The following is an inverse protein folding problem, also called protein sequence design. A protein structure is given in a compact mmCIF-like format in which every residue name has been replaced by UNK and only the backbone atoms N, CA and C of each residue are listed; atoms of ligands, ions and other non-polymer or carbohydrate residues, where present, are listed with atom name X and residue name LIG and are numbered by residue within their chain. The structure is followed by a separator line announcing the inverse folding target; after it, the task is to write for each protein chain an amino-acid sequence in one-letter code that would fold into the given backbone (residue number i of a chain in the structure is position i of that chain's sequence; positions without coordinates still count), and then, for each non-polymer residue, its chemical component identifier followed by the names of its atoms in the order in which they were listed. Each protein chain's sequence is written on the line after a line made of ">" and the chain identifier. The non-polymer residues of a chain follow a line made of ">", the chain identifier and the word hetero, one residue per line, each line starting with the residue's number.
data_IF_895979240738
#
_entry.id   IF_895979240738
#
_cell.length_a   1.000
_cell.length_b   1.000
_cell.length_c   1.000
_cell.angle_alpha   90.00
_cell.angle_beta   90.00
_cell.angle_gamma   90.00
#
_symmetry.space_group_name_H-M   'P 1'
#
loop_
_entity.id
_entity.type
_entity.pdbx_description
1 polymer ?
#
# COMPACT_ATOMS: atom_id res chain seq x y z
N UNK A 1 -35.88 33.45 48.40
CA UNK A 1 -36.86 32.27 47.44
C UNK A 1 -36.14 32.41 46.20
N UNK A 2 -34.97 31.46 46.26
CA UNK A 2 -34.01 31.21 44.74
C UNK A 2 -34.13 29.41 45.16
N UNK A 3 -33.71 29.18 46.03
CA UNK A 3 -32.93 27.53 46.58
C UNK A 3 -33.93 26.69 46.15
N UNK A 4 -35.45 27.05 45.93
CA UNK A 4 -36.23 26.21 45.72
C UNK A 4 -36.24 25.58 44.52
N UNK A 5 -35.96 26.27 43.19
CA UNK A 5 -35.80 25.83 42.38
C UNK A 5 -34.99 24.87 41.50
N UNK A 6 -33.85 25.15 42.02
CA UNK A 6 -32.51 24.20 41.72
C UNK A 6 -33.00 22.56 42.13
N UNK A 7 -33.53 22.65 43.82
CA UNK A 7 -33.77 21.22 43.65
C UNK A 7 -34.69 20.61 43.41
N UNK A 8 -35.56 21.38 43.08
CA UNK A 8 -36.80 20.84 41.75
C UNK A 8 -36.07 20.13 40.56
N UNK A 9 -35.35 20.78 39.83
CA UNK A 9 -34.76 20.36 38.75
C UNK A 9 -33.15 19.42 38.94
N UNK A 10 -32.92 18.91 40.48
CA UNK A 10 -32.11 17.61 40.29
C UNK A 10 -32.87 16.84 40.66
N UNK A 11 -34.08 16.85 41.41
CA UNK A 11 -35.35 15.60 41.58
C UNK A 11 -36.23 15.19 40.68
N UNK A 12 -36.46 15.89 39.40
CA UNK A 12 -36.39 15.03 37.98
C UNK A 12 -35.20 14.01 37.08
N UNK A 13 -34.30 13.78 38.46
CA UNK A 13 -33.35 12.66 37.70
C UNK A 13 -33.83 11.36 38.43
N UNK A 14 -34.81 11.53 39.25
CA UNK A 14 -35.15 10.01 40.06
C UNK A 14 -36.63 9.59 40.14
N UNK A 15 -37.00 9.48 38.54
CA UNK A 15 -37.62 8.66 37.74
C UNK A 15 -36.99 7.40 37.03
N UNK A 16 -37.12 6.00 36.81
CA UNK A 16 -36.71 5.59 36.42
C UNK A 16 -35.87 5.42 35.45
N UNK A 17 -34.22 5.75 35.69
CA UNK A 17 -33.31 6.08 34.60
C UNK A 17 -33.38 4.60 33.02
N UNK A 18 -34.64 4.20 32.35
CA UNK A 18 -34.00 3.68 31.47
C UNK A 18 -33.58 4.63 30.41
N UNK A 19 -32.55 3.65 29.80
CA UNK A 19 -31.99 4.90 28.08
C UNK A 19 -32.68 4.79 27.66
N UNK A 20 -32.78 5.99 26.51
CA UNK A 20 -33.26 6.05 26.04
C UNK A 20 -33.59 5.18 24.44
N UNK A 21 -34.60 4.50 23.71
CA UNK A 21 -34.58 3.40 22.71
C UNK A 21 -33.26 4.30 21.94
N UNK A 22 -33.63 5.34 21.21
CA UNK A 22 -32.86 6.53 20.73
C UNK A 22 -30.87 6.10 20.38
N UNK A 23 -30.54 6.20 22.05
CA UNK A 23 -29.52 6.13 22.22
C UNK A 23 -28.39 4.62 22.23
N UNK A 24 -29.61 3.73 22.68
CA UNK A 24 -29.02 2.22 22.05
C UNK A 24 -29.18 2.14 21.07
N UNK A 25 -30.24 2.70 19.65
CA UNK A 25 -29.99 2.65 18.06
C UNK A 25 -29.02 3.12 17.62
N UNK A 26 -28.26 4.58 18.36
CA UNK A 26 -27.42 5.21 17.56
C UNK A 26 -26.24 4.62 18.29
N UNK A 27 -26.39 4.02 19.08
CA UNK A 27 -24.51 2.55 19.18
C UNK A 27 -24.81 1.50 18.56
N UNK A 28 -25.68 0.90 18.47
CA UNK A 28 -25.89 -0.01 17.76
C UNK A 28 -25.30 0.43 16.07
N UNK A 29 -25.97 1.19 15.38
CA UNK A 29 -25.85 1.99 14.05
C UNK A 29 -24.61 2.67 14.11
N UNK A 30 -23.91 2.86 15.09
CA UNK A 30 -22.40 3.19 15.11
C UNK A 30 -21.11 1.63 15.33
N UNK A 31 -21.40 0.93 15.79
CA UNK A 31 -21.16 -0.20 15.47
C UNK A 31 -20.99 -1.30 14.40
N UNK A 32 -22.20 -1.19 13.84
CA UNK A 32 -22.30 -1.25 12.67
C UNK A 32 -21.41 -0.83 11.20
N UNK A 33 -21.95 0.74 11.55
CA UNK A 33 -20.83 1.54 10.30
C UNK A 33 -19.21 1.42 11.12
N UNK A 34 -19.00 0.88 12.13
CA UNK A 34 -17.35 1.16 12.40
C UNK A 34 -17.20 -0.50 11.55
N UNK A 35 -18.15 -1.67 11.49
CA UNK A 35 -17.75 -2.92 10.96
C UNK A 35 -17.59 -2.59 9.23
N UNK A 36 -18.91 -1.67 8.90
CA UNK A 36 -18.90 -1.27 7.70
C UNK A 36 -17.38 -0.71 6.84
N UNK A 37 -16.63 0.26 7.46
CA UNK A 37 -15.55 0.85 7.56
C UNK A 37 -14.48 -0.14 7.68
N UNK A 38 -14.63 -0.74 8.64
CA UNK A 38 -13.35 -2.05 8.68
C UNK A 38 -13.37 -2.72 7.28
N UNK A 39 -14.69 -3.33 6.48
CA UNK A 39 -14.86 -3.69 5.34
C UNK A 39 -14.15 -2.80 3.83
N UNK A 40 -14.63 -1.59 4.05
CA UNK A 40 -14.34 -0.45 3.21
C UNK A 40 -12.73 -0.59 3.14
N UNK A 41 -12.17 -0.17 4.22
CA UNK A 41 -10.66 -0.28 4.47
C UNK A 41 -10.11 -1.61 3.63
N UNK A 42 -10.04 -2.72 4.14
CA UNK A 42 -9.55 -3.87 3.91
C UNK A 42 -10.04 -4.12 2.26
N UNK A 43 -11.17 -3.90 1.41
CA UNK A 43 -11.33 -3.66 0.04
C UNK A 43 -10.11 -2.91 -0.60
N UNK A 44 -10.16 -1.83 0.24
CA UNK A 44 -9.47 -0.48 -0.53
C UNK A 44 -7.83 -1.43 -0.14
N UNK A 45 -6.97 -2.00 1.05
CA UNK A 45 -6.09 -2.25 0.93
C UNK A 45 -5.59 -3.58 0.10
N UNK A 46 -6.79 -4.21 -0.42
CA UNK A 46 -6.40 -5.20 -1.46
C UNK A 46 -6.25 -4.92 -2.63
N UNK A 47 -7.18 -3.59 -3.32
CA UNK A 47 -6.85 -2.99 -4.41
C UNK A 47 -5.87 -2.14 -4.45
N UNK A 48 -5.22 -1.34 -3.76
CA UNK A 48 -4.09 -0.60 -3.65
C UNK A 48 -2.60 -1.88 -3.72
N UNK A 49 -3.16 -2.98 -3.16
CA UNK A 49 -1.66 -4.29 -3.81
C UNK A 49 -2.16 -4.81 -4.46
N UNK A 50 -2.85 -4.87 -5.54
CA UNK A 50 -3.32 -5.33 -6.94
C UNK A 50 -2.65 -4.21 -7.91
N UNK A 51 -3.37 -3.14 -7.25
CA UNK A 51 -3.05 -2.08 -8.58
C UNK A 51 -1.30 -2.06 -8.61
N UNK A 52 -0.65 -1.58 -7.43
CA UNK A 52 0.61 -1.73 -7.26
C UNK A 52 1.55 -2.90 -7.98
N UNK A 53 1.10 -4.24 -7.53
CA UNK A 53 1.66 -5.42 -8.35
C UNK A 53 1.65 -5.64 -9.75
N UNK A 54 0.27 -4.89 -10.23
CA UNK A 54 -0.27 -4.63 -11.68
C UNK A 54 0.69 -3.89 -12.23
N UNK A 55 0.87 -2.55 -11.76
CA UNK A 55 1.92 -1.73 -11.89
C UNK A 55 3.46 -2.10 -12.60
N UNK A 56 4.04 -2.94 -11.25
CA UNK A 56 5.22 -3.30 -11.49
C UNK A 56 5.55 -4.09 -12.33
N UNK A 57 4.66 -5.56 -12.45
CA UNK A 57 4.30 -6.25 -13.61
C UNK A 57 4.68 -5.59 -15.12
N UNK A 58 3.67 -4.52 -15.36
CA UNK A 58 3.83 -3.89 -16.84
C UNK A 58 4.78 -3.14 -17.41
N UNK A 59 4.96 -2.36 -15.76
CA UNK A 59 6.61 -1.51 -15.74
C UNK A 59 7.99 -2.65 -16.46
N UNK A 60 8.01 -3.60 -15.40
CA UNK A 60 8.86 -4.73 -16.04
C UNK A 60 8.69 -5.30 -17.11
N UNK A 61 7.37 -5.06 -17.74
CA UNK A 61 7.44 -5.60 -19.56
C UNK A 61 7.65 -4.45 -20.39
N UNK A 62 7.50 -3.37 -19.82
CA UNK A 62 7.69 -2.24 -21.04
C UNK A 62 9.32 -2.32 -20.87
N UNK A 63 10.10 -2.30 -19.57
CA UNK A 63 11.06 -2.00 -19.48
C UNK A 63 12.18 -3.03 -20.16
N UNK A 64 11.59 -4.40 -20.21
CA UNK A 64 12.52 -5.45 -20.68
C UNK A 64 12.14 -4.97 -22.26
N UNK A 65 10.75 -4.77 -22.69
CA UNK A 65 10.72 -4.49 -24.36
C UNK A 65 11.72 -3.64 -24.83
N UNK A 66 12.14 -2.14 -24.27
CA UNK A 66 12.83 -0.94 -24.46
C UNK A 66 13.84 -1.40 -24.26
N UNK A 67 14.26 -2.20 -23.23
CA UNK A 67 16.28 -2.78 -23.11
C UNK A 67 16.13 -3.71 -24.03
N UNK A 68 15.53 -5.02 -24.57
CA UNK A 68 15.73 -5.48 -25.68
C UNK A 68 15.93 -5.17 -26.85
N UNK A 69 14.66 -4.02 -27.17
CA UNK A 69 15.29 -3.40 -28.36
C UNK A 69 16.44 -2.63 -28.37
N UNK A 70 16.46 -1.83 -27.62
CA UNK A 70 17.89 -0.86 -27.68
C UNK A 70 19.14 -1.94 -27.59
N UNK A 71 19.47 -2.87 -27.31
CA UNK A 71 20.07 -4.32 -27.24
C UNK A 71 20.07 -4.58 -28.82
N UNK A 72 19.23 -4.69 -29.12
CA UNK A 72 19.20 -5.15 -30.54
C UNK A 72 19.56 -4.03 -31.79
N UNK A 73 19.08 -3.26 -31.28
CA UNK A 73 19.63 -1.99 -32.27
C UNK A 73 21.17 -1.69 -32.18
N UNK A 74 21.78 -1.90 -31.28
CA UNK A 74 23.09 -1.90 -30.40
C UNK A 74 23.80 -2.90 -31.41
N UNK A 75 23.97 -3.91 -31.41
CA UNK A 75 24.00 -5.32 -32.20
C UNK A 75 23.45 -5.61 -33.63
N UNK A 76 22.72 -4.50 -34.18
CA UNK A 76 22.52 -4.91 -35.45
C UNK A 76 22.69 -3.83 -36.41
N UNK A 77 22.46 -2.50 -35.51
CA UNK A 77 22.56 -1.10 -36.70
C UNK A 77 23.74 -0.05 -35.43
N UNK A 78 23.97 0.96 -36.30
CA UNK A 78 24.76 1.84 -35.56
C UNK A 78 23.83 3.28 -35.17
N UNK A 79 23.23 3.17 -33.87
CA UNK A 79 22.05 4.47 -33.76
C UNK A 79 22.69 5.88 -33.71
N UNK A 80 22.35 6.69 -34.12
CA UNK A 80 22.45 8.13 -33.84
C UNK A 80 21.30 9.40 -33.39
N UNK A 81 21.38 10.07 -32.18
CA UNK A 81 19.81 10.65 -31.87
C UNK A 81 20.62 11.81 -32.48
N UNK A 82 19.62 12.81 -33.01
CA UNK A 82 20.03 14.50 -33.37
C UNK A 82 19.93 15.48 -32.29
N UNK A 83 21.71 15.62 -31.92
CA UNK A 83 21.27 16.59 -30.80
C UNK A 83 22.18 16.16 -29.94
N UNK A 84 22.55 14.45 -30.00
CA UNK A 84 23.18 14.10 -28.41
C UNK A 84 24.64 13.62 -29.35
N UNK A 85 25.98 13.79 -29.04
CA UNK A 85 26.95 13.27 -29.19
C UNK A 85 27.13 11.81 -29.01
N UNK A 86 27.88 11.11 -30.55
CA UNK A 86 27.95 9.60 -30.28
C UNK A 86 28.49 8.54 -28.55
N UNK A 87 29.68 9.54 -28.62
CA UNK A 87 30.05 9.26 -27.17
C UNK A 87 29.29 9.34 -25.89
N UNK A 88 28.28 10.34 -25.96
CA UNK A 88 27.32 10.48 -24.71
C UNK A 88 26.27 9.51 -25.13
N UNK A 89 25.95 9.23 -25.85
CA UNK A 89 24.99 8.03 -26.45
C UNK A 89 25.21 7.14 -26.20
N UNK A 90 26.23 6.34 -26.82
CA UNK A 90 27.21 5.47 -26.31
C UNK A 90 27.21 4.53 -24.89
N UNK A 91 27.64 6.11 -24.34
CA UNK A 91 27.89 5.53 -22.27
C UNK A 91 26.39 5.31 -22.28
N UNK A 92 25.59 6.77 -22.26
CA UNK A 92 23.71 6.31 -21.46
C UNK A 92 23.20 4.57 -22.17
N UNK A 93 23.81 4.50 -23.09
CA UNK A 93 22.56 3.49 -23.20
C UNK A 93 23.57 2.00 -22.58
N UNK A 94 24.67 2.29 -22.97
CA UNK A 94 25.84 1.28 -21.90
C UNK A 94 25.12 0.82 -20.26
N UNK A 95 25.27 2.17 -19.68
CA UNK A 95 24.72 2.42 -18.79
C UNK A 95 23.46 2.14 -18.19
N UNK A 96 22.27 2.23 -19.32
CA UNK A 96 20.94 1.55 -19.05
C UNK A 96 20.94 0.31 -19.09
N UNK A 97 22.07 -0.21 -20.00
CA UNK A 97 21.66 -1.83 -20.34
C UNK A 97 22.91 -2.79 -19.92
N UNK A 98 23.84 -2.16 -18.59
CA UNK A 98 24.58 -2.89 -17.81
C UNK A 98 25.48 -3.79 -18.57
N UNK A 99 26.49 -4.12 -17.83
CA UNK A 99 27.64 -5.05 -18.33
C UNK A 99 27.62 -6.17 -18.77
N UNK A 100 26.43 -6.95 -18.06
CA UNK A 100 25.92 -8.03 -18.91
C UNK A 100 25.63 -8.42 -19.95
N UNK A 101 24.75 -7.60 -20.05
CA UNK A 101 23.93 -7.29 -21.53
C UNK A 101 25.26 -6.58 -22.88
N UNK A 102 25.69 -5.79 -22.34
CA UNK A 102 26.66 -4.92 -22.82
C UNK A 102 27.84 -6.06 -23.31
N UNK A 103 28.64 -6.91 -22.53
CA UNK A 103 29.29 -7.76 -22.87
C UNK A 103 28.91 -8.86 -24.26
N UNK A 104 27.44 -9.52 -23.88
CA UNK A 104 26.75 -10.23 -24.75
C UNK A 104 26.40 -9.37 -26.29
N UNK A 105 26.11 -8.18 -26.27
CA UNK A 105 26.10 -7.12 -27.61
C UNK A 105 26.96 -7.13 -28.02
N UNK A 106 28.38 -7.22 -27.49
CA UNK A 106 29.56 -6.75 -28.45
C UNK A 106 30.20 -8.26 -28.74
N UNK A 107 29.93 -9.43 -28.44
CA UNK A 107 29.84 -10.34 -29.07
C UNK A 107 28.99 -11.48 -29.70
N UNK A 108 27.68 -10.63 -30.13
CA UNK A 108 26.99 -10.69 -31.63
C UNK A 108 26.64 -9.67 -32.71
N UNK A 109 27.46 -8.34 -32.08
CA UNK A 109 27.40 -7.27 -33.18
C UNK A 109 27.75 -7.61 -34.28
N UNK A 110 26.64 -7.54 -34.97
CA UNK A 110 27.18 -7.55 -36.77
C UNK A 110 28.27 -7.14 -36.98
N UNK A 111 28.89 -7.68 -38.06
CA UNK A 111 30.36 -7.20 -39.31
C UNK A 111 29.85 -6.21 -39.92
N UNK A 112 30.64 -5.32 -39.76
CA UNK A 112 31.03 -3.90 -40.19
C UNK A 112 30.45 -3.00 -39.54
N UNK A 113 30.05 -2.96 -37.91
CA UNK A 113 29.69 -1.70 -37.09
C UNK A 113 30.63 -1.20 -36.68
N UNK A 114 30.85 -0.05 -36.82
CA UNK A 114 32.24 0.63 -35.68
C UNK A 114 32.06 0.68 -34.58
N UNK A 115 33.66 0.27 -34.29
CA UNK A 115 33.82 0.71 -32.33
C UNK A 115 32.93 2.11 -32.01
N UNK A 116 32.54 2.04 -31.06
CA UNK A 116 32.15 3.51 -30.26
C UNK A 116 32.59 3.55 -28.67
N UNK A 117 33.03 4.50 -28.34
CA UNK A 117 34.06 5.00 -27.67
C UNK A 117 33.24 6.09 -26.51
N UNK A 118 33.38 5.66 -25.23
CA UNK A 118 32.51 6.84 -24.30
C UNK A 118 33.26 8.62 -24.56
N UNK A 119 32.56 9.25 -23.67
CA UNK A 119 33.35 10.53 -23.46
C UNK A 119 35.11 10.09 -22.84
N UNK A 120 35.37 9.74 -22.63
CA UNK A 120 36.25 9.41 -21.73
C UNK A 120 37.43 8.57 -22.62
N UNK A 121 37.14 8.45 -23.94
CA UNK A 121 38.30 7.54 -25.27
C UNK A 121 38.32 6.15 -24.71
N UNK A 122 37.09 5.62 -23.46
CA UNK A 122 37.10 4.24 -23.18
C UNK A 122 35.93 3.46 -23.95
N UNK A 123 36.89 2.18 -24.48
CA UNK A 123 35.61 1.71 -25.95
C UNK A 123 34.44 0.91 -24.84
N UNK A 124 32.78 1.34 -25.70
CA UNK A 124 32.17 0.63 -24.86
C UNK A 124 30.97 -0.08 -25.68
N UNK A 125 31.15 0.02 -26.94
CA UNK A 125 30.89 -1.13 -27.60
C UNK A 125 32.09 -1.26 -29.05
N UNK A 126 32.52 -2.66 -29.28
CA UNK A 126 33.54 -3.44 -29.93
C UNK A 126 33.30 -2.65 -31.66
N UNK A 127 34.13 -3.30 -31.82
CA UNK A 127 33.54 -3.74 -33.74
C UNK A 127 33.24 -4.64 -34.03
N UNK A 128 32.04 -4.88 -34.66
CA UNK A 128 31.20 -6.07 -34.97
C UNK A 128 31.77 -6.98 -35.53
N UNK A 129 31.73 -8.30 -35.34
CA UNK A 129 32.38 -9.40 -35.96
C UNK A 129 31.33 -10.58 -36.14
N UNK A 130 30.30 -10.25 -35.48
CA UNK A 130 29.19 -11.60 -35.44
C UNK A 130 28.08 -11.56 -37.11
N UNK A 131 27.86 -12.39 -36.83
CA UNK A 131 26.69 -12.73 -37.99
C UNK A 131 25.51 -13.23 -37.78
N UNK A 132 24.53 -13.29 -38.61
CA UNK A 132 22.72 -13.10 -38.45
C UNK A 132 22.50 -13.95 -37.53
N UNK A 133 23.53 -15.51 -37.64
CA UNK A 133 23.17 -17.01 -37.33
C UNK A 133 23.62 -16.95 -35.54
N UNK A 134 24.75 -16.38 -35.28
CA UNK A 134 25.00 -16.13 -34.27
C UNK A 134 24.26 -15.26 -32.98
N UNK A 135 23.94 -13.74 -33.88
CA UNK A 135 22.85 -13.33 -33.51
C UNK A 135 21.23 -14.29 -32.90
N UNK A 136 20.90 -14.70 -34.13
CA UNK A 136 19.70 -15.54 -33.53
C UNK A 136 19.64 -16.44 -32.97
N UNK A 137 20.91 -17.56 -32.77
CA UNK A 137 21.13 -18.27 -31.66
C UNK A 137 21.29 -17.78 -30.46
N UNK A 138 21.73 -16.73 -30.21
CA UNK A 138 22.02 -15.85 -28.79
C UNK A 138 20.96 -15.55 -28.38
N UNK A 139 19.84 -14.93 -29.23
CA UNK A 139 19.00 -14.58 -29.14
C UNK A 139 18.12 -14.75 -27.39
N UNK A 140 18.10 -15.91 -27.06
CA UNK A 140 17.75 -16.38 -25.83
C UNK A 140 17.72 -15.93 -24.64
N UNK A 141 19.24 -15.83 -24.60
CA UNK A 141 20.55 -15.62 -23.75
C UNK A 141 20.08 -14.26 -23.61
N UNK A 142 20.33 -13.01 -24.40
CA UNK A 142 20.13 -11.66 -24.74
C UNK A 142 18.69 -11.34 -23.97
N UNK A 143 17.40 -11.93 -24.15
CA UNK A 143 16.22 -12.20 -23.31
C UNK A 143 16.34 -12.10 -22.27
N UNK A 144 17.01 -13.10 -21.33
CA UNK A 144 16.95 -13.54 -19.93
C UNK A 144 18.57 -12.35 -19.29
N UNK A 145 19.20 -11.84 -20.12
CA UNK A 145 20.12 -11.01 -19.94
C UNK A 145 19.64 -10.01 -19.44
N UNK A 146 18.68 -9.60 -20.66
CA UNK A 146 17.54 -8.09 -19.98
C UNK A 146 16.76 -8.39 -19.07
N UNK A 147 16.18 -9.74 -18.85
CA UNK A 147 14.73 -9.52 -17.75
C UNK A 147 15.64 -9.58 -16.38
N UNK A 148 16.97 -9.82 -16.33
CA UNK A 148 17.64 -10.14 -14.91
C UNK A 148 18.12 -8.53 -14.80
N UNK A 149 18.58 -7.97 -15.43
CA UNK A 149 18.67 -6.40 -15.58
C UNK A 149 17.33 -5.69 -15.01
N UNK A 150 16.51 -5.92 -15.89
CA UNK A 150 15.14 -5.14 -15.25
C UNK A 150 14.90 -5.61 -14.01
N UNK A 151 14.97 -6.76 -13.43
CA UNK A 151 14.70 -7.66 -12.27
C UNK A 151 15.19 -6.87 -11.01
N UNK A 152 16.68 -6.60 -11.62
CA UNK A 152 17.39 -5.82 -10.60
C UNK A 152 16.99 -4.28 -9.91
N UNK A 153 16.45 -3.81 -11.62
CA UNK A 153 16.55 -2.35 -11.57
C UNK A 153 15.22 -2.30 -10.83
N UNK A 154 13.74 -3.19 -10.76
CA UNK A 154 13.04 -3.24 -9.98
C UNK A 154 12.89 -3.75 -8.46
N UNK A 155 14.10 -3.80 -8.25
CA UNK A 155 13.97 -3.72 -6.67
C UNK A 155 14.16 -3.03 -5.61
N UNK A 156 14.35 -1.52 -6.37
CA UNK A 156 13.96 -0.67 -5.93
C UNK A 156 12.40 -0.01 -5.19
N UNK A 157 12.61 0.44 -4.15
CA UNK A 157 11.60 -0.03 -3.02
C UNK A 157 10.17 0.98 -3.55
N UNK A 158 9.00 0.23 -4.04
CA UNK A 158 7.99 0.44 -4.17
C UNK A 158 7.21 -0.36 -3.84
N UNK A 159 7.84 -0.57 -2.52
CA UNK A 159 6.64 -1.62 -1.52
C UNK A 159 5.86 -0.73 -0.56
N UNK A 160 4.45 -0.82 -1.40
CA UNK A 160 3.49 -0.08 -0.38
C UNK A 160 3.39 -0.34 1.07
N UNK A 161 3.62 0.97 1.44
CA UNK A 161 3.40 1.07 2.75
C UNK A 161 1.98 0.93 2.85
N UNK A 162 1.75 -0.37 3.84
CA UNK A 162 0.51 -1.02 4.45
C UNK A 162 0.03 -0.50 5.73
N UNK A 163 0.89 -0.13 6.42
CA UNK A 163 1.07 -0.37 8.03
C UNK A 163 -0.08 0.96 8.16
N UNK A 164 -0.38 2.05 7.35
CA UNK A 164 -1.43 2.67 7.92
C UNK A 164 -2.80 2.37 7.96
N UNK A 165 -2.74 0.98 7.34
CA UNK A 165 -4.42 0.02 6.99
C UNK A 165 -4.33 -0.54 8.67
N UNK A 166 -3.63 -1.48 8.81
CA UNK A 166 -3.25 -2.00 9.97
C UNK A 166 -3.39 -0.72 11.43
N UNK A 167 -2.98 0.44 11.14
CA UNK A 167 -3.41 1.49 12.56
C UNK A 167 -4.35 2.03 12.70
N UNK A 168 -5.32 1.98 11.16
CA UNK A 168 -6.69 2.40 11.11
C UNK A 168 -7.57 0.92 11.46
N UNK A 169 -7.41 -0.32 11.40
CA UNK A 169 -7.98 -1.54 11.86
C UNK A 169 -7.86 -1.20 13.35
N UNK A 170 -6.70 -1.28 13.99
CA UNK A 170 -6.42 -1.46 14.99
C UNK A 170 -7.13 -0.12 15.93
N UNK A 171 -7.13 1.28 15.63
CA UNK A 171 -8.43 1.92 16.02
C UNK A 171 -9.59 1.79 16.13
N UNK A 172 -10.31 1.32 14.67
CA UNK A 172 -11.56 0.83 14.86
C UNK A 172 -11.91 -0.37 15.57
N UNK A 173 -10.96 -1.47 15.78
CA UNK A 173 -11.39 -2.34 17.21
C UNK A 173 -11.19 -1.75 18.01
N UNK A 174 -10.67 -0.52 18.75
CA UNK A 174 -10.74 -0.12 19.83
C UNK A 174 -11.69 0.55 20.06
N UNK A 175 -12.13 1.36 19.16
CA UNK A 175 -13.76 2.37 18.97
C UNK A 175 -15.16 1.18 19.39
N UNK A 176 -14.87 -0.06 18.47
CA UNK A 176 -15.98 -0.87 18.86
C UNK A 176 -15.45 -1.73 20.42
N UNK A 177 -15.12 -1.83 21.12
CA UNK A 177 -14.65 -2.35 22.43
C UNK A 177 -14.86 -1.48 23.46
N UNK A 178 -14.82 0.08 22.84
CA UNK A 178 -15.36 1.44 23.67
C UNK A 178 -17.05 1.09 23.38
N UNK A 179 -17.81 0.60 22.73
CA UNK A 179 -18.91 1.22 21.76
C UNK A 179 -19.92 -0.54 23.07
N UNK A 180 -19.00 -1.42 22.53
CA UNK A 180 -19.35 -2.98 23.54
C UNK A 180 -19.44 -2.72 24.97
N UNK A 181 -18.44 -1.82 25.67
CA UNK A 181 -18.38 -1.56 27.59
C UNK A 181 -19.60 -0.24 27.64
N UNK A 182 -20.04 0.19 26.37
CA UNK A 182 -20.51 1.58 26.77
C UNK A 182 -22.19 0.66 26.32
N UNK A 183 -22.21 -0.48 25.44
CA UNK A 183 -23.83 -0.89 25.52
C UNK A 183 -23.86 -1.82 26.47
N UNK A 184 -22.99 -2.41 27.59
CA UNK A 184 -22.71 -3.30 28.33
C UNK A 184 -23.37 -2.34 29.78
N UNK A 185 -23.27 -1.31 29.95
CA UNK A 185 -23.67 -0.41 30.75
C UNK A 185 -25.24 0.06 30.31
N UNK A 186 -25.25 0.25 29.26
CA UNK A 186 -26.61 0.83 29.29
C UNK A 186 -27.96 -0.47 29.17
N UNK A 187 -27.00 -1.74 28.98
CA UNK A 187 -27.87 -2.96 29.38
C UNK A 187 -27.91 -3.23 30.66
N UNK A 188 -27.30 -2.58 31.78
CA UNK A 188 -27.35 -3.15 32.81
C UNK A 188 -28.78 -1.95 33.72
N UNK A 189 -29.99 -1.95 32.93
CA UNK A 189 -30.78 -1.61 33.46
C UNK A 189 -30.67 -1.56 35.25
N UNK A 190 -30.22 -0.45 35.68
CA UNK A 190 -30.72 -0.38 37.34
C UNK A 190 -32.09 -0.19 37.83
N UNK A 191 -32.68 -1.18 37.76
CA UNK A 191 -33.77 -0.87 38.45
C UNK A 191 -34.15 -1.65 39.76
N UNK A 192 -33.34 -0.64 40.43
CA UNK A 192 -33.71 -0.95 41.59
C UNK A 192 -35.33 -0.87 42.03
N UNK A 193 -35.69 -1.78 41.94
CA UNK A 193 -37.36 -2.14 42.00
C UNK A 193 -37.46 -0.87 43.46
N UNK A 194 -38.71 -0.14 43.02
CA UNK A 194 -39.28 0.68 43.82
C UNK A 194 -39.70 -0.25 45.50
N UNK A 195 -39.69 -1.55 45.89
CA UNK A 195 -39.83 -2.36 46.64
C UNK A 195 -38.51 -2.82 47.51
N UNK A 196 -37.58 -2.79 46.97
CA UNK A 196 -36.47 -2.49 47.52
C UNK A 196 -35.51 -1.11 47.73
N UNK A 197 -36.12 -0.40 47.65
CA UNK A 197 -35.99 1.07 48.13
C UNK A 197 -36.74 1.40 49.33
N UNK A 198 -38.13 0.56 49.30
CA UNK A 198 -39.25 0.91 50.43
C UNK A 198 -38.37 0.15 51.38
N UNK A 199 -38.59 -1.06 51.14
CA UNK A 199 -37.24 -2.26 52.20
C UNK A 199 -36.08 -1.76 53.07
N UNK A 200 -35.11 -1.27 51.90
CA UNK A 200 -34.02 -0.53 52.60
C UNK A 200 -34.32 0.64 53.71
N UNK A 201 -35.23 1.79 52.88
CA UNK A 201 -35.69 2.50 53.92
C UNK A 201 -36.53 2.61 55.44
N UNK A 202 -37.17 1.15 55.20
CA UNK A 202 -38.10 0.56 56.43
C UNK A 202 -36.88 0.32 57.50
N UNK A 203 -36.08 -1.12 56.88
CA UNK A 203 -34.64 -1.28 58.01
C UNK A 203 -34.05 0.12 58.18
N UNK A 204 -33.94 0.88 57.80
CA UNK A 204 -33.54 1.98 58.37
C UNK A 204 -33.78 2.39 59.25
N UNK A 205 -35.13 2.75 59.02
CA UNK A 205 -36.29 3.33 60.44
C UNK A 205 -35.96 2.27 61.53
N UNK A 206 -36.32 1.15 61.24
CA UNK A 206 -36.17 0.42 62.62
C UNK A 206 -35.18 0.77 63.46
N UNK A 207 -33.69 1.18 62.52
CA UNK A 207 -31.96 1.13 63.20
C UNK A 207 -32.60 2.50 63.96
N UNK A 208 -32.98 3.18 63.34
CA UNK A 208 -33.20 4.90 64.28
C UNK A 208 -33.91 4.42 65.28
N UNK A 209 -34.94 3.44 65.86
CA UNK A 209 -35.53 3.55 66.75
C UNK A 209 -34.46 2.92 67.98
#
# INVERSE_FOLDING_TARGET
>A
MKAAHVVVALSLVCLGCTTPPEVKQALLAKDQGYAENQRLMQQYRELVSQVTQRHQQWYRYLQTRLKLNLALQWATTNPTVTGVGEADLAKDDADLLGPDVMTLINEIRLKNLPERKGPNGQLVFSTGAGDMNTLLQKLPDLVGRVERRVGKDSQAPSDVDLMAFDHYRTNVEALRRINAVIKQYLDIDVTLSRDEVRSLTDELRTLRR
#
